data_IF_079237897073
#
_entry.id   IF_079237897073
#
_cell.length_a   1.000
_cell.length_b   1.000
_cell.length_c   1.000
_cell.angle_alpha   90.00
_cell.angle_beta   90.00
_cell.angle_gamma   90.00
#
_symmetry.space_group_name_H-M   'P 1'
#
loop_
_entity.id
_entity.type
_entity.pdbx_description
1 polymer ?
#
# COMPACT_ATOMS: atom_id res chain seq x y z
N UNK A 1 -17.89 7.49 0.51
CA UNK A 1 -17.64 7.99 -0.76
C UNK A 1 -16.50 8.93 -0.82
N UNK A 2 -14.87 8.46 -0.79
CA UNK A 2 -14.54 9.64 -1.54
C UNK A 2 -14.70 9.83 -2.49
N UNK A 3 -15.05 11.37 -2.27
CA UNK A 3 -14.95 12.47 -3.39
C UNK A 3 -14.06 12.91 -3.59
N UNK A 4 -13.21 12.31 -4.93
CA UNK A 4 -12.13 12.37 -5.92
C UNK A 4 -11.71 13.79 -6.23
N UNK A 5 -13.28 14.71 -6.43
CA UNK A 5 -12.78 15.95 -6.96
C UNK A 5 -13.07 17.14 -5.73
N UNK A 6 -13.23 16.65 -4.49
CA UNK A 6 -12.89 17.52 -3.46
C UNK A 6 -11.83 17.84 -3.37
N UNK A 7 -11.26 18.97 -2.79
CA UNK A 7 -9.84 20.07 -2.92
C UNK A 7 -8.91 19.27 -1.85
N UNK A 8 -9.60 18.24 -1.19
CA UNK A 8 -8.93 17.70 0.08
C UNK A 8 -8.38 16.35 -0.62
N UNK A 9 -8.91 15.33 -0.99
CA UNK A 9 -8.79 14.08 -2.11
C UNK A 9 -7.60 14.70 -2.91
N UNK A 10 -8.19 15.62 -3.51
CA UNK A 10 -7.20 16.04 -5.17
C UNK A 10 -5.58 16.48 -4.75
N UNK A 11 -5.65 17.30 -3.30
CA UNK A 11 -4.80 17.62 -2.59
C UNK A 11 -3.69 16.52 -2.47
N UNK A 12 -4.21 15.53 -1.90
CA UNK A 12 -3.72 14.32 -1.33
C UNK A 12 -2.80 13.95 -2.28
N UNK A 13 -3.83 13.29 -3.53
CA UNK A 13 -3.13 12.91 -5.22
C UNK A 13 -2.11 13.79 -5.76
N UNK A 14 -2.20 14.51 -5.47
CA UNK A 14 -0.85 15.66 -6.36
C UNK A 14 0.11 15.88 -5.00
N UNK A 15 -0.05 15.50 -3.75
CA UNK A 15 1.24 15.09 -3.14
C UNK A 15 1.61 13.71 -3.61
N UNK A 16 1.04 13.11 -3.36
CA UNK A 16 1.20 11.50 -3.84
C UNK A 16 1.97 11.43 -5.42
N UNK A 17 1.55 11.44 -6.12
CA UNK A 17 2.04 12.09 -7.90
C UNK A 17 3.02 12.66 -8.27
N UNK A 18 3.07 14.35 -7.59
CA UNK A 18 3.65 14.76 -8.13
C UNK A 18 4.48 15.46 -7.27
N UNK A 19 4.31 15.75 -5.76
CA UNK A 19 5.35 16.26 -4.69
C UNK A 19 6.20 14.97 -4.26
N UNK A 20 5.77 14.19 -3.95
CA UNK A 20 6.99 12.99 -3.50
C UNK A 20 7.79 12.80 -4.67
N UNK A 21 7.24 12.47 -5.91
CA UNK A 21 8.42 11.70 -7.03
C UNK A 21 9.48 13.65 -7.78
N UNK A 22 8.87 14.52 -7.29
CA UNK A 22 9.43 15.96 -6.99
C UNK A 22 10.56 15.45 -5.78
N UNK A 23 9.91 15.25 -4.33
CA UNK A 23 10.73 14.66 -3.54
C UNK A 23 12.19 13.92 -3.97
N UNK A 24 11.53 12.73 -4.39
CA UNK A 24 12.43 11.62 -4.62
C UNK A 24 13.54 11.78 -5.66
N UNK A 25 13.48 12.69 -6.74
CA UNK A 25 14.11 13.58 -7.45
C UNK A 25 15.04 14.09 -7.26
N UNK A 26 14.82 14.99 -5.84
CA UNK A 26 15.40 16.11 -5.19
C UNK A 26 16.70 15.54 -3.97
N UNK A 27 16.05 14.51 -3.36
CA UNK A 27 17.03 13.14 -2.60
C UNK A 27 17.27 13.11 -3.07
N UNK A 28 17.56 12.17 -4.75
CA UNK A 28 18.73 11.38 -5.30
C UNK A 28 19.70 12.72 -5.41
N UNK A 29 19.52 13.44 -5.88
CA UNK A 29 20.92 14.24 -5.70
C UNK A 29 21.38 15.10 -4.86
N UNK A 30 20.87 14.91 -3.50
CA UNK A 30 21.33 14.84 -2.31
C UNK A 30 22.94 14.10 -2.16
N UNK A 31 22.22 12.69 -2.10
CA UNK A 31 22.86 11.48 -1.49
C UNK A 31 24.40 11.62 -1.97
N UNK A 32 24.93 11.89 -3.10
CA UNK A 32 26.15 12.55 -3.08
C UNK A 32 27.08 13.50 -2.04
N UNK A 33 25.88 14.60 -1.96
CA UNK A 33 26.18 15.86 -1.70
C UNK A 33 26.20 16.05 0.13
N UNK A 34 25.50 14.88 0.50
CA UNK A 34 25.63 14.87 2.43
C UNK A 34 26.95 14.24 2.47
N UNK A 35 27.19 14.88 3.74
CA UNK A 35 28.46 14.12 4.64
C UNK A 35 27.81 12.92 5.58
N UNK A 36 26.92 13.52 6.40
CA UNK A 36 26.38 12.81 7.38
C UNK A 36 24.85 12.69 7.10
N UNK A 37 24.33 11.14 7.89
CA UNK A 37 22.55 10.96 7.97
C UNK A 37 22.45 10.55 9.49
N UNK A 38 21.74 11.58 9.33
CA UNK A 38 21.10 11.65 10.64
C UNK A 38 18.98 10.79 11.11
N UNK A 39 19.53 9.87 12.01
CA UNK A 39 17.91 8.92 11.85
C UNK A 39 17.53 9.38 13.33
N UNK A 40 16.38 10.47 13.40
CA UNK A 40 15.22 10.80 14.31
C UNK A 40 14.33 10.19 14.50
N UNK A 41 14.38 8.43 14.09
CA UNK A 41 12.75 8.10 14.28
C UNK A 41 12.74 8.29 16.03
N UNK A 42 13.29 8.17 16.87
CA UNK A 42 13.52 8.08 17.54
C UNK A 42 13.58 9.76 18.71
N UNK A 43 12.53 10.29 19.15
CA UNK A 43 12.33 11.66 19.64
C UNK A 43 13.47 11.23 20.57
N UNK A 44 14.34 12.31 20.61
CA UNK A 44 15.42 13.10 21.25
C UNK A 44 16.61 12.00 21.49
N UNK A 45 16.72 10.66 20.41
CA UNK A 45 17.56 10.17 20.51
C UNK A 45 18.64 10.12 19.05
N UNK A 46 18.48 11.75 18.41
CA UNK A 46 19.46 11.21 16.76
C UNK A 46 20.58 10.34 17.39
N UNK A 47 20.68 9.54 15.82
CA UNK A 47 21.98 8.78 15.85
C UNK A 47 22.30 9.38 14.19
N UNK A 48 23.84 9.24 14.43
CA UNK A 48 24.09 9.87 13.31
C UNK A 48 25.71 8.85 12.81
N UNK A 49 25.46 8.69 11.21
CA UNK A 49 25.95 7.98 10.55
C UNK A 49 26.64 8.91 9.16
N UNK A 50 27.73 8.78 9.13
CA UNK A 50 29.22 9.64 7.93
C UNK A 50 28.72 8.43 6.24
N UNK A 51 28.94 9.48 5.37
CA UNK A 51 28.84 8.85 4.01
C UNK A 51 29.52 7.73 3.81
N UNK A 52 30.49 7.43 3.96
CA UNK A 52 31.30 5.81 4.07
C UNK A 52 30.66 5.14 4.70
N UNK A 53 29.91 5.22 5.88
CA UNK A 53 29.25 4.23 6.55
C UNK A 53 27.71 4.19 5.80
N UNK A 54 26.76 5.34 5.56
CA UNK A 54 25.71 4.83 4.92
C UNK A 54 25.82 4.10 3.81
N UNK A 55 26.94 4.39 2.75
CA UNK A 55 27.07 4.05 1.37
C UNK A 55 27.82 2.54 1.85
N UNK A 56 28.24 1.98 3.01
CA UNK A 56 28.79 0.60 3.06
C UNK A 56 27.40 0.07 3.49
N UNK A 57 26.32 0.29 4.34
CA UNK A 57 25.44 -0.30 4.22
C UNK A 57 24.46 -0.30 3.65
N UNK A 58 24.16 0.52 2.42
CA UNK A 58 23.18 -0.02 1.48
C UNK A 58 24.39 -0.50 0.68
N UNK A 59 25.17 -0.70 0.40
CA UNK A 59 26.19 -2.08 -0.72
C UNK A 59 25.67 -3.58 0.08
N UNK A 60 25.85 -3.39 1.42
CA UNK A 60 25.57 -4.51 1.99
C UNK A 60 24.59 -5.19 2.28
N UNK A 61 23.33 -4.36 2.44
CA UNK A 61 22.01 -4.55 1.90
C UNK A 61 21.49 -5.38 1.16
N UNK A 62 22.01 -4.41 -0.29
CA UNK A 62 21.57 -5.08 -1.80
C UNK A 62 22.26 -6.44 -1.66
N UNK A 63 23.20 -6.71 -1.63
CA UNK A 63 23.67 -7.59 -1.82
C UNK A 63 23.54 -9.20 -0.63
N UNK A 64 22.59 -8.93 0.41
CA UNK A 64 22.33 -10.13 1.06
C UNK A 64 21.20 -10.44 1.47
N UNK A 65 20.24 -11.27 1.27
CA UNK A 65 18.67 -11.36 1.75
C UNK A 65 18.27 -10.27 3.19
N UNK A 66 17.56 -9.76 2.93
CA UNK A 66 16.98 -8.68 4.24
C UNK A 66 15.53 -8.81 4.25
N UNK A 67 15.22 -8.48 5.37
CA UNK A 67 13.76 -7.88 5.42
C UNK A 67 13.55 -6.66 5.67
N UNK A 68 12.41 -5.76 5.38
CA UNK A 68 11.93 -4.24 5.33
C UNK A 68 11.36 -4.53 7.10
N UNK A 69 11.60 -3.48 7.65
CA UNK A 69 10.77 -3.75 8.81
C UNK A 69 8.99 -3.42 8.26
N UNK A 70 8.64 -4.38 9.45
CA UNK A 70 7.05 -4.37 8.83
C UNK A 70 6.39 -2.96 9.79
N UNK A 71 5.49 -2.14 8.83
CA UNK A 71 4.69 -1.28 9.12
C UNK A 71 3.48 -1.55 9.93
N UNK A 72 2.87 -1.44 10.89
CA UNK A 72 1.09 -1.43 11.00
C UNK A 72 0.11 -0.72 11.64
N UNK A 73 -0.65 -0.54 10.97
CA UNK A 73 -1.21 0.94 10.95
C UNK A 73 -2.85 0.71 11.42
N UNK A 74 -3.52 1.43 12.15
CA UNK A 74 -5.24 1.07 12.40
C UNK A 74 -5.72 1.53 11.37
N UNK A 75 -6.81 1.14 11.40
CA UNK A 75 -7.75 1.77 10.02
C UNK A 75 -9.45 1.62 10.41
N UNK A 76 -10.53 2.06 9.99
CA UNK A 76 -11.81 2.15 10.64
C UNK A 76 -12.05 1.14 10.52
N UNK A 77 -12.27 -0.13 9.51
CA UNK A 77 -12.14 -1.41 9.42
C UNK A 77 -11.24 -1.90 10.13
N UNK A 78 -10.76 -1.69 10.87
CA UNK A 78 -9.74 -2.85 11.65
C UNK A 78 -10.06 -3.77 12.34
N UNK A 79 -9.18 -4.92 12.31
CA UNK A 79 -9.56 -6.61 13.00
C UNK A 79 -8.78 -6.35 14.01
N UNK A 80 -8.58 -7.71 14.41
CA UNK A 80 -7.54 -7.90 15.65
C UNK A 80 -7.43 -9.19 15.65
N UNK A 81 -7.17 -9.92 14.82
CA UNK A 81 -6.07 -10.91 13.95
C UNK A 81 -4.64 -10.86 14.07
N UNK A 82 -3.99 -10.12 13.90
CA UNK A 82 -2.44 -9.08 13.59
C UNK A 82 -2.50 -8.92 15.04
N UNK A 83 -3.52 -8.07 16.09
CA UNK A 83 -3.00 -8.22 17.39
C UNK A 83 -2.59 -9.16 18.26
N UNK A 84 -3.49 -10.32 17.87
CA UNK A 84 -3.12 -11.48 18.64
C UNK A 84 -1.98 -12.30 18.30
N UNK A 85 -1.92 -12.61 16.83
CA UNK A 85 -0.67 -13.46 16.04
C UNK A 85 0.60 -12.84 16.14
N UNK A 86 0.49 -11.59 15.91
CA UNK A 86 2.24 -10.62 15.86
C UNK A 86 2.42 -9.72 16.68
N UNK A 87 1.58 -10.41 18.45
CA UNK A 87 1.98 -10.11 19.97
C UNK A 87 2.11 -8.37 19.36
N UNK A 88 1.40 -7.76 19.02
CA UNK A 88 1.47 -5.86 18.92
C UNK A 88 0.69 -5.40 20.02
N UNK A 89 0.95 -4.13 20.17
CA UNK A 89 -0.03 -3.39 21.26
C UNK A 89 -1.36 -3.34 21.35
N UNK A 90 -1.55 -3.90 22.58
CA UNK A 90 -3.64 -4.36 23.04
C UNK A 90 -3.93 -3.23 23.58
N UNK A 91 -3.29 -1.59 23.22
CA UNK A 91 -3.73 -0.95 23.71
C UNK A 91 -4.58 0.17 22.81
N UNK A 92 -3.98 -0.34 21.61
CA UNK A 92 -4.69 0.18 20.54
C UNK A 92 -5.98 0.02 20.20
N UNK A 93 -6.41 0.20 19.46
CA UNK A 93 -8.41 -0.03 19.09
C UNK A 93 -7.91 -1.33 17.73
N UNK A 94 -7.60 -1.53 17.30
CA UNK A 94 -7.34 -2.25 16.18
C UNK A 94 -5.75 -1.81 15.18
N UNK A 95 -5.75 -3.44 14.30
CA UNK A 95 -4.56 -2.89 12.92
C UNK A 95 -4.79 -3.74 12.21
N UNK A 96 -5.53 -2.49 10.94
CA UNK A 96 -6.01 -2.82 9.75
C UNK A 96 -5.14 -3.31 8.84
N UNK A 97 -3.66 -2.98 8.78
CA UNK A 97 -2.59 -2.96 7.94
C UNK A 97 -1.43 -3.16 8.67
N UNK A 98 -0.70 -3.99 7.83
CA UNK A 98 0.74 -4.48 7.87
C UNK A 98 1.00 -4.25 6.57
N UNK A 99 1.98 -3.22 6.45
CA UNK A 99 3.04 -3.14 5.30
C UNK A 99 4.39 -3.67 5.35
N UNK A 100 4.29 -5.04 4.42
CA UNK A 100 5.67 -5.69 4.50
C UNK A 100 6.16 -6.05 2.79
N UNK A 101 7.05 -5.29 2.53
CA UNK A 101 7.34 -4.95 1.10
C UNK A 101 6.32 -3.52 0.80
N UNK A 102 6.36 -2.84 1.31
CA UNK A 102 5.96 -1.47 0.73
C UNK A 102 7.28 -0.27 0.84
N UNK A 103 7.88 -0.26 -0.27
CA UNK A 103 9.12 0.72 -0.23
C UNK A 103 8.81 1.94 0.57
N UNK A 104 7.72 2.46 0.11
CA UNK A 104 7.52 3.91 0.80
C UNK A 104 6.75 4.17 2.15
N UNK A 105 6.29 2.79 2.62
CA UNK A 105 6.04 2.50 3.69
C UNK A 105 6.71 2.57 5.11
N UNK A 106 7.83 1.34 4.65
CA UNK A 106 8.72 0.39 5.23
C UNK A 106 9.95 1.27 5.48
N UNK A 107 10.70 0.97 6.58
CA UNK A 107 11.89 1.46 7.04
C UNK A 107 13.10 0.32 6.64
N UNK A 108 14.67 0.18 6.63
CA UNK A 108 15.24 -0.42 6.57
C UNK A 108 16.15 -0.25 7.89
N UNK A 109 16.66 -1.17 8.96
CA UNK A 109 17.86 -1.15 9.85
C UNK A 109 19.29 -1.54 8.92
N UNK A 110 20.22 -0.62 9.46
CA UNK A 110 21.36 -0.40 9.55
C UNK A 110 22.43 -1.27 11.09
N UNK A 111 23.20 -2.20 10.89
CA UNK A 111 23.61 -2.06 12.45
C UNK A 111 25.09 -1.50 11.96
N UNK A 112 25.78 -1.45 12.88
CA UNK A 112 26.83 -0.16 13.04
C UNK A 112 27.36 -0.32 14.09
N UNK A 113 28.59 -0.91 14.57
CA UNK A 113 28.83 -1.00 16.10
C UNK A 113 27.90 -1.47 17.85
N UNK A 114 27.04 -2.33 16.77
CA UNK A 114 25.70 -2.47 17.87
C UNK A 114 25.07 -0.98 18.03
N UNK A 115 24.99 -0.10 16.87
CA UNK A 115 23.68 0.78 16.95
C UNK A 115 22.97 0.59 15.99
N UNK A 116 21.55 0.88 16.04
CA UNK A 116 20.57 0.15 14.79
C UNK A 116 20.72 2.07 14.68
N UNK A 117 20.69 1.91 13.46
CA UNK A 117 20.36 3.40 12.04
C UNK A 117 19.29 2.94 11.48
N UNK A 118 18.41 3.07 11.55
CA UNK A 118 16.69 3.38 10.68
C UNK A 118 16.95 4.31 9.95
N UNK A 119 16.76 3.89 8.30
CA UNK A 119 16.22 4.21 7.01
C UNK A 119 14.82 4.19 6.66
N UNK A 120 14.19 4.83 5.16
CA UNK A 120 13.27 4.90 4.17
C UNK A 120 13.58 3.19 3.63
N UNK A 121 13.30 2.38 3.03
CA UNK A 121 13.48 1.28 2.34
C UNK A 121 13.68 1.70 0.57
N UNK A 122 12.69 3.18 0.78
CA UNK A 122 12.44 3.60 -0.87
C UNK A 122 14.19 4.07 -1.09
N UNK A 123 14.85 4.87 0.01
CA UNK A 123 16.48 5.14 -0.55
C UNK A 123 16.97 3.82 -1.11
N UNK A 124 16.65 2.67 -0.74
CA UNK A 124 17.73 1.55 -1.76
C UNK A 124 17.43 1.32 -2.99
N UNK A 125 15.43 1.80 -2.50
CA UNK A 125 15.13 1.52 -4.41
C UNK A 125 15.56 2.99 -5.08
N UNK A 126 15.67 3.87 -4.37
CA UNK A 126 16.39 5.05 -5.34
C UNK A 126 18.24 4.86 -5.97
N UNK A 127 18.87 4.34 -4.65
CA UNK A 127 20.25 4.53 -5.18
C UNK A 127 20.60 3.24 -5.25
N UNK A 128 19.84 1.73 -5.29
CA UNK A 128 20.34 0.12 -6.16
C UNK A 128 19.25 -0.18 -6.86
N UNK A 129 18.68 0.74 -7.21
CA UNK A 129 17.66 0.12 -8.49
C UNK A 129 17.64 -1.05 -9.14
N UNK A 130 19.01 -0.76 -9.76
CA UNK A 130 19.56 -2.01 -10.92
C UNK A 130 19.89 -3.54 -10.21
N UNK A 131 20.77 -3.04 -9.17
CA UNK A 131 20.77 -4.56 -8.33
C UNK A 131 19.84 -4.79 -7.61
N UNK A 132 19.14 -4.34 -7.22
CA UNK A 132 18.17 -4.68 -6.53
C UNK A 132 16.14 -5.24 -7.61
N UNK A 133 16.11 -4.56 -8.18
CA UNK A 133 15.08 -5.03 -9.14
C UNK A 133 15.72 -6.08 -10.39
N UNK A 134 17.17 -5.79 -11.12
CA UNK A 134 17.02 -6.66 -12.18
C UNK A 134 17.13 -6.02 -13.00
N UNK A 135 17.99 -5.85 -13.97
CA UNK A 135 18.17 -4.86 -15.42
C UNK A 135 16.89 -5.30 -16.32
N UNK A 136 15.93 -6.33 -16.69
CA UNK A 136 14.83 -6.43 -17.02
C UNK A 136 13.43 -5.60 -16.39
N UNK A 137 13.52 -5.71 -14.88
CA UNK A 137 12.55 -4.94 -14.10
C UNK A 137 12.64 -3.40 -14.22
N UNK A 138 14.16 -2.89 -13.91
CA UNK A 138 14.75 -2.18 -13.99
C UNK A 138 14.66 -0.45 -15.13
N UNK A 139 14.67 -1.76 -16.80
CA UNK A 139 14.28 -0.64 -18.21
C UNK A 139 13.02 -0.81 -18.01
N UNK A 140 11.77 -1.70 -17.48
CA UNK A 140 10.51 -1.07 -17.45
C UNK A 140 10.46 -0.34 -16.54
N UNK A 141 10.35 -0.03 -15.22
CA UNK A 141 9.80 0.65 -14.27
C UNK A 141 10.57 1.68 -13.46
N UNK A 142 12.03 1.85 -14.16
CA UNK A 142 12.82 2.49 -13.57
C UNK A 142 13.09 2.34 -12.11
N UNK A 143 13.06 3.74 -11.38
CA UNK A 143 13.03 3.43 -9.90
C UNK A 143 11.86 3.30 -9.22
N UNK A 144 11.01 2.98 -9.81
CA UNK A 144 9.70 2.26 -8.78
C UNK A 144 10.03 0.84 -8.70
N UNK A 145 9.67 0.38 -7.79
CA UNK A 145 9.70 -0.98 -7.18
C UNK A 145 7.64 -1.19 -7.86
N UNK A 146 8.18 -2.22 -8.33
CA UNK A 146 6.69 -2.71 -8.72
C UNK A 146 5.81 -3.98 -8.23
N UNK A 147 5.57 -3.85 -7.35
CA UNK A 147 4.77 -4.68 -6.54
C UNK A 147 5.09 -4.57 -4.80
N UNK A 148 3.66 -4.51 -4.46
CA UNK A 148 3.38 -4.53 -2.82
C UNK A 148 2.85 -5.83 -2.55
N UNK A 149 3.64 -5.41 -1.11
CA UNK A 149 2.87 -6.90 -0.29
C UNK A 149 2.13 -5.91 1.38
N UNK A 150 0.94 -6.41 1.33
CA UNK A 150 0.35 -6.11 2.77
C UNK A 150 -0.57 -6.85 2.96
N UNK A 151 -0.75 -6.52 4.22
CA UNK A 151 -1.71 -7.59 5.01
C UNK A 151 -2.64 -6.46 5.94
N UNK A 152 -4.16 -6.85 5.36
CA UNK A 152 -5.41 -6.62 5.47
C UNK A 152 -6.49 -7.84 6.22
N UNK A 153 -6.17 -6.89 8.01
CA UNK A 153 -6.88 -7.85 8.83
C UNK A 153 -8.34 -7.12 9.18
N UNK A 154 -9.14 -7.94 8.66
CA UNK A 154 -10.94 -7.27 9.29
C UNK A 154 -11.66 -8.26 9.96
N UNK A 155 -10.83 -9.18 10.57
CA UNK A 155 -11.75 -10.05 11.92
C UNK A 155 -11.71 -9.19 12.99
N UNK A 156 -13.09 -9.86 13.08
CA UNK A 156 -13.61 -8.61 14.35
C UNK A 156 -14.04 -7.16 14.15
N UNK A 157 -13.30 -6.88 12.71
CA UNK A 157 -13.70 -5.38 12.48
C UNK A 157 -14.69 -5.24 11.01
N UNK A 158 -14.57 -4.66 10.24
CA UNK A 158 -15.78 -3.95 9.31
C UNK A 158 -15.17 -4.22 7.65
N UNK A 159 -16.11 -4.16 7.20
CA UNK A 159 -15.39 -4.17 5.41
C UNK A 159 -14.65 -3.36 5.34
N UNK A 160 -13.58 -3.41 4.24
CA UNK A 160 -12.77 -2.21 3.62
C UNK A 160 -13.80 -1.84 2.64
N UNK A 161 -13.14 -0.26 2.71
CA UNK A 161 -13.60 0.65 1.32
C UNK A 161 -13.77 0.14 0.06
N UNK A 162 -15.13 -0.24 -0.31
CA UNK A 162 -15.82 -0.45 -1.80
C UNK A 162 -14.54 0.56 -2.58
N UNK A 163 -14.28 0.30 -3.22
CA UNK A 163 -13.27 0.64 -4.44
C UNK A 163 -12.88 0.18 -6.19
N UNK A 164 -12.53 0.33 -6.67
CA UNK A 164 -11.96 0.72 -7.98
C UNK A 164 -10.37 1.14 -8.56
N UNK A 165 -9.26 0.35 -8.57
CA UNK A 165 -8.76 0.80 -9.12
C UNK A 165 -8.53 1.21 -11.14
N UNK A 166 -8.13 2.54 -11.56
CA UNK A 166 -8.20 2.73 -12.62
C UNK A 166 -7.71 1.68 -13.92
N UNK A 167 -8.03 2.07 -14.31
CA UNK A 167 -8.02 0.98 -16.02
C UNK A 167 -6.22 1.83 -16.70
N UNK A 168 -5.57 1.13 -17.09
CA UNK A 168 -4.20 1.38 -17.64
C UNK A 168 -4.42 2.51 -18.46
N UNK A 169 -5.51 2.76 -19.32
CA UNK A 169 -5.55 4.08 -20.55
C UNK A 169 -5.86 4.77 -19.60
N UNK A 170 -6.91 4.97 -18.44
CA UNK A 170 -7.22 6.28 -17.64
C UNK A 170 -6.18 6.79 -16.83
N UNK A 171 -5.23 5.94 -16.42
CA UNK A 171 -4.10 6.14 -15.80
C UNK A 171 -3.02 7.05 -16.72
N UNK A 172 -2.88 6.14 -18.04
CA UNK A 172 -2.00 6.84 -18.65
C UNK A 172 -2.21 8.17 -19.11
N UNK A 173 -3.31 8.51 -19.61
CA UNK A 173 -4.52 9.67 -20.14
C UNK A 173 -4.53 10.61 -18.73
N UNK A 174 -4.60 10.23 -17.74
CA UNK A 174 -5.15 11.33 -16.66
C UNK A 174 -3.13 11.65 -15.53
N UNK A 175 -2.72 10.74 -15.71
CA UNK A 175 -1.64 10.97 -15.01
C UNK A 175 0.00 10.94 -15.49
N UNK A 176 0.02 10.39 -17.04
CA UNK A 176 1.11 9.92 -17.63
C UNK A 176 2.16 8.50 -17.19
N UNK A 177 1.19 8.02 -16.21
CA UNK A 177 2.17 6.54 -15.93
C UNK A 177 1.22 5.61 -16.63
N UNK A 178 2.15 4.55 -16.73
CA UNK A 178 2.15 3.29 -18.14
C UNK A 178 1.88 1.71 -17.14
N UNK A 179 1.84 1.83 -16.08
CA UNK A 179 0.76 0.93 -15.69
C UNK A 179 -0.04 1.27 -14.39
N UNK A 180 -1.22 0.18 -14.46
CA UNK A 180 -2.18 0.30 -13.17
C UNK A 180 -1.88 -0.46 -11.85
N UNK A 181 -2.47 -0.72 -10.94
CA UNK A 181 -2.53 -1.45 -9.79
C UNK A 181 -3.72 -2.34 -10.29
N UNK A 182 -2.83 -3.81 -10.32
CA UNK A 182 -3.69 -5.26 -10.50
C UNK A 182 -3.10 -5.42 -9.27
N UNK A 183 -4.31 -5.99 -8.66
CA UNK A 183 -4.10 -6.89 -7.29
C UNK A 183 -4.58 -8.09 -7.60
N UNK A 184 -4.09 -8.80 -6.66
CA UNK A 184 -4.81 -9.98 -6.30
C UNK A 184 -4.73 -10.46 -4.64
N UNK A 185 -5.62 -11.20 -3.93
CA UNK A 185 -6.12 -11.41 -2.43
C UNK A 185 -5.79 -12.96 -2.52
N UNK A 186 -5.19 -12.98 -1.56
CA UNK A 186 -4.54 -14.75 -0.65
C UNK A 186 -5.46 -14.11 0.45
N UNK A 187 -6.04 -15.34 0.65
CA UNK A 187 -6.92 -15.51 2.35
C UNK A 187 -5.93 -16.59 3.12
N UNK A 188 -5.35 -15.30 3.83
CA UNK A 188 -4.34 -16.46 5.32
C UNK A 188 -5.14 -16.57 5.81
N UNK A 189 -6.76 -16.27 6.32
CA UNK A 189 -7.11 -16.74 7.64
C UNK A 189 -9.01 -16.19 7.01
N UNK A 190 -9.65 -17.34 7.42
CA UNK A 190 -11.37 -16.32 7.12
C UNK A 190 -11.92 -16.90 7.99
N UNK A 191 -13.16 -16.21 8.78
CA UNK A 191 -14.50 -16.52 9.65
C UNK A 191 -15.44 -17.13 8.34
N UNK A 192 -16.30 -17.89 9.45
CA UNK A 192 -17.77 -18.81 8.68
C UNK A 192 -18.35 -17.42 7.86
N UNK A 193 -18.26 -16.58 7.71
CA UNK A 193 -19.33 -15.54 7.15
C UNK A 193 -18.27 -14.32 6.36
N UNK A 194 -17.15 -15.05 6.22
CA UNK A 194 -16.26 -14.13 5.61
C UNK A 194 -16.58 -13.95 4.22
N UNK A 195 -16.95 -12.95 3.15
CA UNK A 195 -16.96 -12.64 1.97
C UNK A 195 -15.73 -11.46 0.93
N UNK A 196 -16.00 -11.72 0.02
CA UNK A 196 -15.18 -10.82 -0.98
C UNK A 196 -16.27 -10.32 -1.74
N UNK A 197 -16.33 -8.38 -2.36
CA UNK A 197 -16.97 -8.48 -2.74
C UNK A 197 -16.09 -7.94 -4.28
N UNK A 198 -16.88 -8.77 -5.63
CA UNK A 198 -15.98 -8.63 -6.78
C UNK A 198 -16.74 -8.55 -7.80
N UNK A 199 -16.70 -7.06 -8.84
CA UNK A 199 -17.07 -7.19 -9.55
C UNK A 199 -18.66 -7.04 -9.46
N UNK A 200 -19.30 -6.26 -10.75
CA UNK A 200 -20.29 -5.68 -10.90
C UNK A 200 -21.52 -6.87 -11.15
N UNK A 201 -22.63 -6.78 -11.05
CA UNK A 201 -23.52 -8.25 -11.00
C UNK A 201 -23.98 -8.07 -12.51
N UNK A 202 -24.50 -9.20 -12.95
CA UNK A 202 -24.91 -9.21 -14.32
C UNK A 202 -26.26 -8.80 -14.46
N UNK A 203 -26.35 -7.84 -15.36
CA UNK A 203 -27.59 -6.96 -15.55
C UNK A 203 -28.25 -5.72 -15.05
N UNK A 204 -26.49 -5.13 -14.08
CA UNK A 204 -27.15 -4.39 -13.14
C UNK A 204 -27.33 -2.88 -14.21
N UNK A 205 -28.37 -2.22 -13.98
CA UNK A 205 -28.51 -0.95 -14.22
C UNK A 205 -27.69 0.08 -14.31
N UNK A 206 -26.64 0.57 -14.95
CA UNK A 206 -25.90 1.59 -14.92
C UNK A 206 -25.98 2.62 -14.61
N UNK A 207 -26.92 3.20 -15.27
CA UNK A 207 -27.58 4.49 -14.62
C UNK A 207 -28.29 4.55 -13.00
N UNK A 208 -28.99 3.70 -12.75
CA UNK A 208 -29.63 4.05 -11.24
C UNK A 208 -28.42 3.65 -10.59
N UNK A 209 -27.22 2.81 -10.97
CA UNK A 209 -26.30 2.73 -9.90
C UNK A 209 -25.35 3.87 -9.96
N UNK A 210 -25.14 4.44 -11.03
CA UNK A 210 -24.59 6.16 -11.12
C UNK A 210 -25.39 7.09 -10.08
N UNK A 211 -26.30 7.02 -10.60
CA UNK A 211 -27.07 8.01 -9.75
C UNK A 211 -27.42 7.58 -8.06
N UNK A 212 -27.60 6.53 -7.82
CA UNK A 212 -27.05 6.24 -5.97
C UNK A 212 -26.09 6.20 -5.97
N UNK A 213 -24.68 6.17 -6.29
CA UNK A 213 -23.56 7.01 -5.92
C UNK A 213 -23.69 8.60 -5.87
N UNK A 214 -23.94 8.88 -6.83
CA UNK A 214 -24.29 10.37 -6.70
C UNK A 214 -25.11 11.06 -5.82
N UNK A 215 -26.07 9.93 -4.99
CA UNK A 215 -26.80 10.58 -4.07
C UNK A 215 -25.96 10.36 -2.65
N UNK A 216 -25.71 9.08 -2.78
CA UNK A 216 -24.69 8.79 -1.66
C UNK A 216 -23.31 9.52 -1.07
N UNK A 217 -23.17 10.11 -2.35
CA UNK A 217 -22.00 11.35 -2.27
C UNK A 217 -22.68 12.56 -1.96
N UNK A 218 -23.84 13.07 -1.69
CA UNK A 218 -24.41 13.69 -1.17
C UNK A 218 -24.85 13.78 0.43
N UNK A 219 -24.67 13.00 0.97
CA UNK A 219 -25.37 12.14 1.60
C UNK A 219 -26.78 11.98 1.86
N UNK A 220 -27.41 11.48 0.96
CA UNK A 220 -28.82 11.60 0.68
C UNK A 220 -29.08 9.66 0.53
N UNK A 221 -28.45 9.35 1.11
CA UNK A 221 -28.40 7.93 0.74
C UNK A 221 -27.42 7.20 1.21
N UNK A 222 -27.21 6.01 2.05
CA UNK A 222 -26.12 5.00 2.07
C UNK A 222 -26.29 4.09 0.84
N UNK A 223 -25.49 4.27 -0.15
CA UNK A 223 -24.70 3.34 -1.19
C UNK A 223 -24.85 1.98 -0.49
N UNK A 224 -25.95 0.93 -1.18
CA UNK A 224 -26.01 -0.04 -1.37
C UNK A 224 -25.05 -1.51 -1.90
N UNK A 225 -23.99 -1.67 -1.94
CA UNK A 225 -22.96 -2.10 -2.31
C UNK A 225 -23.69 -3.37 -3.12
N UNK A 226 -24.28 -4.50 -2.02
CA UNK A 226 -25.09 -5.90 -2.08
C UNK A 226 -25.91 -5.37 -3.73
N UNK A 227 -26.74 -4.44 -3.75
CA UNK A 227 -27.07 -3.97 -5.12
C UNK A 227 -27.11 -4.30 -6.20
N UNK A 228 -25.66 -4.01 -6.41
CA UNK A 228 -24.82 -4.15 -7.46
C UNK A 228 -23.41 -4.72 -8.02
N UNK A 229 -23.35 -5.06 -7.04
CA UNK A 229 -21.54 -5.67 -6.50
C UNK A 229 -21.83 -7.09 -6.08
N UNK A 230 -21.10 -8.31 -6.99
CA UNK A 230 -21.23 -9.51 -6.42
C UNK A 230 -20.96 -9.68 -5.25
N UNK A 231 -21.31 -10.56 -4.07
CA UNK A 231 -20.82 -11.03 -2.36
C UNK A 231 -20.61 -12.57 -2.81
N UNK A 232 -19.40 -12.89 -2.29
CA UNK A 232 -19.14 -13.86 -2.49
C UNK A 232 -17.90 -14.53 -1.69
N UNK A 233 -18.94 -15.98 -1.20
CA UNK A 233 -18.84 -16.17 0.49
C UNK A 233 -16.74 -17.02 0.27
N UNK A 234 -16.39 -16.49 0.97
CA UNK A 234 -14.71 -17.48 1.30
C UNK A 234 -14.24 -17.47 2.03
N UNK A 235 -13.25 -18.30 2.26
CA UNK A 235 -12.88 -19.41 3.14
C UNK A 235 -11.04 -18.96 3.25
N UNK A 236 -10.48 -19.33 3.90
CA UNK A 236 -9.11 -19.81 4.02
C UNK A 236 -8.32 -20.28 2.99
N UNK A 237 -7.09 -19.87 2.40
CA UNK A 237 -6.49 -20.18 0.79
C UNK A 237 -7.37 -20.25 -0.36
N UNK A 238 -8.44 -19.17 -0.14
CA UNK A 238 -9.07 -18.71 -1.86
C UNK A 238 -8.20 -17.85 -1.84
N UNK A 239 -8.18 -17.80 -3.37
CA UNK A 239 -7.33 -16.74 -4.17
C UNK A 239 -8.25 -15.91 -4.97
N UNK A 240 -8.13 -14.53 -5.27
CA UNK A 240 -8.73 -13.79 -5.85
C UNK A 240 -7.82 -12.90 -6.99
N UNK A 241 -8.65 -12.45 -8.35
CA UNK A 241 -7.29 -12.11 -9.11
C UNK A 241 -8.51 -10.81 -9.61
N UNK A 242 -7.91 -9.29 -9.35
CA UNK A 242 -8.38 -8.27 -9.14
C UNK A 242 -8.44 -7.57 -10.29
N UNK A 243 -8.27 -7.53 -11.56
CA UNK A 243 -7.69 -6.81 -12.43
C UNK A 243 -8.02 -5.17 -12.55
N UNK A 244 -7.39 -4.49 -12.69
CA UNK A 244 -7.81 -2.81 -12.85
C UNK A 244 -9.28 -2.70 -13.66
N UNK A 245 -9.61 -1.47 -13.08
CA UNK A 245 -11.62 -1.64 -12.95
C UNK A 245 -12.41 -2.64 -12.93
N UNK A 246 -11.77 -3.50 -11.85
CA UNK A 246 -12.67 -4.11 -11.02
C UNK A 246 -13.40 -3.34 -9.90
N UNK A 247 -14.20 -3.37 -9.61
CA UNK A 247 -15.17 -2.72 -8.56
C UNK A 247 -14.78 -4.14 -6.84
N UNK A 248 -14.39 -3.55 -6.09
CA UNK A 248 -13.85 -5.07 -5.29
C UNK A 248 -13.53 -4.01 -3.73
N UNK A 249 -13.76 -5.40 -3.03
CA UNK A 249 -13.26 -5.03 -1.54
C UNK A 249 -13.36 -5.97 -0.94
N UNK A 250 -12.63 -6.86 0.33
CA UNK A 250 -12.51 -7.32 0.97
C UNK A 250 -13.41 -6.99 1.98
N UNK A 251 -14.32 -7.94 2.39
CA UNK A 251 -15.40 -7.83 3.63
C UNK A 251 -15.07 -8.14 5.24
N UNK A 252 -15.53 -8.12 6.12
CA UNK A 252 -15.29 -8.41 7.21
C UNK A 252 -15.17 -9.89 7.13
N UNK A 253 -14.17 -10.18 8.63
CA UNK A 253 -14.17 -11.35 9.17
C UNK A 253 -13.22 -11.99 7.79
N UNK A 254 -11.98 -11.51 7.64
CA UNK A 254 -10.97 -11.82 6.74
C UNK A 254 -9.48 -11.44 7.16
N UNK A 255 -8.41 -12.37 6.97
CA UNK A 255 -7.14 -11.66 6.77
C UNK A 255 -6.64 -11.87 5.78
N UNK A 256 -6.21 -10.87 4.57
CA UNK A 256 -5.58 -11.03 3.38
C UNK A 256 -4.59 -10.31 3.39
N UNK A 257 -3.24 -11.49 2.69
CA UNK A 257 -2.19 -10.76 2.01
C UNK A 257 -2.86 -10.61 0.56
N UNK A 258 -2.70 -9.63 0.35
CA UNK A 258 -2.82 -8.40 -1.03
C UNK A 258 -1.22 -8.65 -1.32
N UNK A 259 -1.50 -8.99 -3.00
CA UNK A 259 0.16 -8.84 -3.83
C UNK A 259 -0.54 -7.76 -5.03
N UNK A 260 -0.12 -6.54 -4.98
CA UNK A 260 -0.67 -5.53 -5.86
C UNK A 260 0.81 -5.25 -6.42
N UNK A 261 0.34 -4.46 -7.79
CA UNK A 261 1.33 -3.73 -8.98
C UNK A 261 1.60 -1.83 -8.17
N UNK A 262 2.52 -1.60 -8.32
CA UNK A 262 2.66 -0.06 -7.66
C UNK A 262 2.51 0.60 -8.65
N UNK A 263 2.14 2.15 -9.14
CA UNK A 263 1.25 2.84 -7.51
C UNK A 263 -0.43 2.37 -7.21
N UNK A 264 -0.55 2.75 -5.96
CA UNK A 264 -1.65 3.06 -5.57
C UNK A 264 -2.66 4.07 -5.80
N UNK A 265 -3.29 4.48 -6.61
CA UNK A 265 -3.81 5.18 -7.07
C UNK A 265 -5.22 4.94 -6.84
N UNK A 266 -5.59 4.02 -6.07
CA UNK A 266 -7.47 4.03 -5.61
C UNK A 266 -8.16 3.01 -6.77
#
# INVERSE_FOLDING_TARGET
IDNRNDAVSLQYKRGYFNDWRVCDRYKERLFDRVEFWIDTHVAGTPKMIDKDTFFKGVEATVNTPFRVVPFFDPAPWGGQWMKEVCDLDRERENFGWCFDCVPEENSLYFEVNGVRFELPSVDLVLLKSKELLGEPVEARFGKDFPIRFDFLDTIGGGNLSLQVHPTTQFIRDSFGMYYTQDESYYMVDAEEDAVVYLGVKTGVDKEAMIDDLRKAQKGELVFDAEKYVNKIPTKKHDHFLIPGGTIHCSGANSMVLEISSTPNLF
#
